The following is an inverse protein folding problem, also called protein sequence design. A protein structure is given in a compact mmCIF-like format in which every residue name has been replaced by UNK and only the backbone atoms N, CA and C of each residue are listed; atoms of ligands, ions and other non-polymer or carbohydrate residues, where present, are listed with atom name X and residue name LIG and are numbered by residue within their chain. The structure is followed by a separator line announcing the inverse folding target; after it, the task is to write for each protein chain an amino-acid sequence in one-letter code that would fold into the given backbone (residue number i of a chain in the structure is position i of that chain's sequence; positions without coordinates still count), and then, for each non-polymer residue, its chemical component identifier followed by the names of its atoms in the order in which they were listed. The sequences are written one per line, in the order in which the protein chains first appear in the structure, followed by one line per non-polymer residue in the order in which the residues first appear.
data_IF_607392486039
#
_entry.id   IF_607392486039
#
_cell.length_a   1.000
_cell.length_b   1.000
_cell.length_c   1.000
_cell.angle_alpha   90.00
_cell.angle_beta   90.00
_cell.angle_gamma   90.00
#
_symmetry.space_group_name_H-M   'P 1'
#
loop_
_entity.id
_entity.type
_entity.pdbx_description
1 polymer ?
#
# COMPACT_ATOMS: atom_id res chain seq x y z
N UNK A 1 -2.84 -11.76 -16.15
CA UNK A 1 -3.78 -11.41 -16.66
C UNK A 1 -3.67 -10.13 -17.53
N UNK A 2 -3.30 -9.33 -18.51
CA UNK A 2 -3.37 -8.09 -18.40
C UNK A 2 -4.85 -7.39 -18.47
N UNK A 3 -4.92 -6.48 -17.31
CA UNK A 3 -6.54 -5.70 -17.71
C UNK A 3 -6.47 -5.21 -18.96
N UNK A 4 -7.36 -6.08 -19.28
CA UNK A 4 -7.69 -5.09 -21.23
C UNK A 4 -8.18 -3.68 -20.47
N UNK A 5 -8.07 -2.84 -21.91
CA UNK A 5 -8.20 -1.36 -21.41
C UNK A 5 -9.61 -0.91 -21.35
N UNK A 6 -10.43 -1.98 -22.22
CA UNK A 6 -11.96 -1.95 -21.37
C UNK A 6 -12.66 -2.56 -19.88
N UNK A 7 -11.32 -3.02 -19.54
CA UNK A 7 -11.35 -2.95 -17.92
C UNK A 7 -10.63 -2.09 -16.75
N UNK A 8 -10.12 -1.33 -17.45
CA UNK A 8 -9.23 0.08 -17.03
C UNK A 8 -10.60 0.91 -16.62
N UNK A 9 -11.57 1.22 -17.52
CA UNK A 9 -12.58 1.92 -17.40
C UNK A 9 -13.66 1.97 -16.66
N UNK A 10 -13.09 0.52 -16.16
CA UNK A 10 -14.48 0.00 -15.10
C UNK A 10 -13.95 0.00 -13.43
N UNK A 11 -12.71 0.01 -13.47
CA UNK A 11 -11.60 0.51 -12.24
C UNK A 11 -11.94 1.85 -11.58
N UNK A 12 -12.06 1.32 -10.31
CA UNK A 12 -12.27 3.14 -9.74
C UNK A 12 -11.25 2.69 -8.79
N UNK A 13 -9.96 3.64 -8.64
CA UNK A 13 -8.96 4.33 -7.99
C UNK A 13 -9.35 4.95 -7.22
N UNK A 14 -9.10 4.54 -5.80
CA UNK A 14 -9.25 5.11 -4.25
C UNK A 14 -8.00 5.12 -3.67
N UNK A 15 -7.30 6.29 -3.45
CA UNK A 15 -6.63 6.57 -2.21
C UNK A 15 -7.14 6.87 -0.90
N UNK A 16 -6.58 5.87 -0.26
CA UNK A 16 -6.95 5.68 0.96
C UNK A 16 -6.23 6.41 2.39
N UNK A 17 -6.62 7.60 2.87
CA UNK A 17 -5.71 8.24 4.05
C UNK A 17 -5.93 7.45 5.09
N UNK A 18 -5.64 7.05 5.94
CA UNK A 18 -5.78 6.87 7.10
C UNK A 18 -5.52 7.81 8.39
N UNK A 19 -6.65 8.20 9.03
CA UNK A 19 -6.66 9.33 10.28
C UNK A 19 -5.27 8.82 11.10
N UNK A 20 -5.17 7.43 11.20
CA UNK A 20 -4.39 6.62 12.66
C UNK A 20 -3.12 7.03 12.31
N UNK A 21 -2.69 7.28 11.06
CA UNK A 21 -1.08 7.35 10.60
C UNK A 21 -0.64 9.42 10.84
N UNK A 22 -1.84 9.68 10.91
CA UNK A 22 -1.78 11.69 11.10
C UNK A 22 -1.58 11.80 12.31
N UNK A 23 -2.18 11.39 13.23
CA UNK A 23 -1.85 11.24 15.12
C UNK A 23 -0.36 11.54 15.77
N UNK A 24 -0.39 13.05 16.38
CA UNK A 24 0.93 13.36 16.48
C UNK A 24 0.40 13.51 18.02
N UNK A 25 1.25 12.32 18.62
CA UNK A 25 0.21 12.03 20.50
C UNK A 25 -0.97 11.55 20.33
N UNK A 26 -2.05 12.46 20.83
CA UNK A 26 -3.56 12.03 21.10
C UNK A 26 -4.15 13.06 20.12
N UNK A 27 -3.56 13.83 19.16
CA UNK A 27 -3.63 15.07 18.47
C UNK A 27 -3.64 14.54 16.66
N UNK A 28 -5.11 14.80 16.27
CA UNK A 28 -4.58 14.79 14.57
C UNK A 28 -4.24 15.88 14.09
N UNK A 29 -3.26 16.07 13.38
CA UNK A 29 -2.65 17.45 12.37
C UNK A 29 -3.85 17.44 11.70
N UNK A 30 -4.74 18.35 11.84
CA UNK A 30 -6.18 18.49 10.68
C UNK A 30 -5.42 19.23 9.21
N UNK A 31 -4.19 19.99 9.81
CA UNK A 31 -3.75 20.29 8.31
C UNK A 31 -3.05 20.06 7.36
N UNK A 32 -2.43 19.32 7.60
CA UNK A 32 -1.65 18.12 7.28
C UNK A 32 -2.54 17.24 6.47
N UNK A 33 -3.98 16.56 7.30
CA UNK A 33 -4.60 15.72 7.01
C UNK A 33 -5.34 16.49 5.76
N UNK A 34 -5.80 18.18 5.77
CA UNK A 34 -6.49 18.37 4.90
C UNK A 34 -5.73 19.19 3.63
N UNK A 35 -4.46 18.97 3.77
CA UNK A 35 -3.62 19.32 2.45
C UNK A 35 -3.28 18.18 2.17
N UNK A 36 -3.42 16.89 2.02
CA UNK A 36 -2.89 15.76 1.45
C UNK A 36 -4.24 15.02 0.85
N UNK A 37 -5.16 15.32 1.27
CA UNK A 37 -6.88 15.05 0.89
C UNK A 37 -6.90 15.85 -0.30
N UNK A 38 -6.29 17.74 -0.41
CA UNK A 38 -6.94 18.44 -0.83
C UNK A 38 -5.67 18.04 -2.34
N UNK A 39 -4.34 17.34 -2.10
CA UNK A 39 -3.59 17.64 -2.82
C UNK A 39 -4.20 16.28 -4.13
N UNK A 40 -4.36 14.89 -3.77
CA UNK A 40 -5.16 14.18 -3.94
C UNK A 40 -6.01 14.25 -4.80
N UNK A 41 -7.21 15.25 -4.18
CA UNK A 41 -8.21 15.66 -5.21
C UNK A 41 -7.55 16.30 -6.36
N UNK A 42 -6.99 17.53 -6.10
CA UNK A 42 -6.32 18.38 -7.17
C UNK A 42 -5.53 17.67 -8.37
N UNK A 43 -5.42 16.30 -8.15
CA UNK A 43 -4.90 15.08 -8.80
C UNK A 43 -6.18 14.28 -9.71
N UNK A 44 -7.15 14.83 -9.16
CA UNK A 44 -8.18 13.78 -9.91
C UNK A 44 -8.67 12.70 -9.39
N UNK A 45 -7.86 12.51 -7.85
CA UNK A 45 -7.92 10.99 -7.47
C UNK A 45 -9.61 11.08 -6.90
N UNK A 46 -10.29 9.65 -6.09
CA UNK A 46 -10.82 9.80 -5.45
C UNK A 46 -10.62 9.53 -4.01
N UNK A 47 -10.81 10.28 -2.70
CA UNK A 47 -10.39 10.24 -1.51
C UNK A 47 -11.14 9.25 -0.51
N UNK A 48 -10.41 7.84 -0.04
CA UNK A 48 -11.32 7.86 0.82
C UNK A 48 -10.73 7.44 2.56
N UNK A 49 -11.47 8.67 3.20
CA UNK A 49 -10.90 9.08 4.88
C UNK A 49 -11.37 7.58 5.50
N UNK A 50 -10.11 7.06 6.61
CA UNK A 50 -10.97 6.19 7.08
C UNK A 50 -9.97 6.01 8.80
N UNK A 51 -10.94 5.75 10.19
CA UNK A 51 -9.91 5.46 10.81
C UNK A 51 -9.42 4.26 10.89
N UNK A 52 -9.32 3.25 9.74
CA UNK A 52 -8.90 2.19 9.86
C UNK A 52 -7.75 1.47 9.30
N UNK A 53 -6.75 1.03 10.77
CA UNK A 53 -5.12 1.12 11.18
C UNK A 53 -4.53 -0.62 10.32
N UNK A 54 -5.83 -1.12 9.89
CA UNK A 54 -5.43 -2.58 9.64
C UNK A 54 -6.25 -3.03 8.07
N UNK A 55 -5.33 -3.57 7.31
CA UNK A 55 -5.87 -3.65 5.86
C UNK A 55 -6.87 -5.07 5.75
N UNK A 56 -7.07 -5.77 6.93
CA UNK A 56 -8.54 -6.71 7.06
C UNK A 56 -9.86 -5.95 7.70
N UNK A 57 -9.84 -4.94 8.21
CA UNK A 57 -10.65 -4.14 8.67
C UNK A 57 -11.48 -3.07 7.01
N UNK A 58 -10.25 -2.50 6.31
CA UNK A 58 -10.03 -2.10 5.38
C UNK A 58 -10.65 -3.00 4.04
N UNK A 59 -10.61 -4.31 3.95
CA UNK A 59 -11.16 -5.51 3.33
C UNK A 59 -12.47 -5.43 3.31
N UNK A 60 -12.73 -5.52 4.83
CA UNK A 60 -13.74 -5.98 5.01
C UNK A 60 -14.81 -4.36 5.03
N UNK A 61 -14.85 -3.51 4.97
CA UNK A 61 -15.50 -2.20 4.73
C UNK A 61 -15.74 -2.52 3.60
N UNK A 62 -14.72 -2.21 2.33
CA UNK A 62 -15.03 -2.29 0.93
C UNK A 62 -15.91 -3.42 0.39
N UNK A 63 -15.66 -4.86 1.29
CA UNK A 63 -16.60 -5.87 0.84
C UNK A 63 -17.92 -5.31 1.22
N UNK A 64 -18.37 -4.80 2.12
CA UNK A 64 -19.95 -3.91 2.23
C UNK A 64 -20.25 -3.79 0.71
N UNK A 65 -19.18 -2.32 0.01
CA UNK A 65 -20.29 -2.13 -0.92
C UNK A 65 -19.78 -2.25 -2.36
N UNK A 66 -19.29 -3.42 -2.59
CA UNK A 66 -18.81 -4.25 -3.82
C UNK A 66 -18.42 -6.03 -3.65
N UNK A 67 -18.97 -6.48 -4.67
CA UNK A 67 -18.76 -7.96 -4.74
C UNK A 67 -17.55 -8.29 -5.74
N UNK A 68 -16.99 -6.76 -6.55
CA UNK A 68 -16.25 -6.80 -7.21
C UNK A 68 -14.30 -7.35 -6.74
N UNK A 69 -13.79 -7.65 -7.51
CA UNK A 69 -12.54 -7.82 -7.11
C UNK A 69 -12.01 -6.85 -6.76
N UNK A 70 -10.93 -6.89 -5.40
CA UNK A 70 -10.36 -5.59 -4.42
C UNK A 70 -8.96 -5.32 -4.96
N UNK A 71 -8.17 -4.86 -5.46
CA UNK A 71 -6.42 -4.88 -5.39
C UNK A 71 -6.18 -3.48 -4.52
N UNK A 72 -5.19 -4.14 -3.30
CA UNK A 72 -4.85 -3.01 -2.58
C UNK A 72 -3.16 -3.11 -3.01
N UNK A 73 -2.44 -1.54 -3.47
CA UNK A 73 -1.71 -1.00 -3.81
C UNK A 73 -0.81 -0.91 -2.33
N UNK A 74 0.16 -1.63 -2.11
CA UNK A 74 0.98 -1.04 -0.74
C UNK A 74 2.61 -1.66 -1.27
N UNK A 75 3.45 -0.46 -0.13
CA UNK A 75 4.77 -0.92 -0.29
C UNK A 75 5.31 -2.60 -0.10
N UNK A 76 6.74 -3.05 -0.14
CA UNK A 76 7.30 -3.55 0.92
C UNK A 76 7.81 -3.32 1.89
N UNK A 77 7.48 -1.95 2.83
CA UNK A 77 7.30 -1.80 4.08
C UNK A 77 6.35 -2.00 4.80
N UNK A 78 5.22 -1.67 3.89
CA UNK A 78 3.76 -1.77 4.72
C UNK A 78 3.54 -3.45 4.57
N UNK A 79 4.28 -4.16 3.53
CA UNK A 79 4.10 -5.75 3.53
C UNK A 79 4.58 -6.19 4.50
N UNK A 80 6.23 -5.58 5.18
CA UNK A 80 6.75 -5.94 6.42
C UNK A 80 5.80 -5.99 7.64
N UNK A 81 4.94 -5.04 7.53
CA UNK A 81 4.23 -4.10 8.49
C UNK A 81 3.02 -5.86 9.47
N UNK A 82 2.46 -5.85 8.22
CA UNK A 82 1.48 -6.60 8.16
C UNK A 82 1.87 -8.04 8.56
N UNK A 83 3.19 -8.31 8.59
CA UNK A 83 3.34 -9.32 9.56
C UNK A 83 3.90 -9.23 10.94
N UNK A 84 3.87 -8.02 12.18
CA UNK A 84 4.11 -7.53 13.02
C UNK A 84 2.90 -7.83 13.61
N UNK A 85 2.86 -9.42 15.13
CA UNK A 85 1.78 -9.47 15.88
C UNK A 85 1.07 -8.24 16.67
N UNK A 86 1.73 -7.57 16.36
CA UNK A 86 1.38 -6.19 17.74
C UNK A 86 -0.13 -5.81 17.12
N UNK A 87 -0.07 -5.52 15.56
CA UNK A 87 -1.25 -5.18 15.07
C UNK A 87 -2.61 -6.47 14.92
N UNK A 88 -2.61 -7.37 15.83
CA UNK A 88 -2.96 -8.62 15.35
C UNK A 88 -3.31 -9.25 17.06
N UNK A 89 -2.88 -9.10 17.92
CA UNK A 89 -2.84 -9.17 19.82
C UNK A 89 -4.50 -8.86 19.88
N UNK A 90 -5.69 -8.11 19.23
CA UNK A 90 -6.92 -8.26 19.95
C UNK A 90 -7.93 -9.62 19.01
N UNK A 91 -6.60 -10.17 18.17
CA UNK A 91 -7.41 -10.83 17.13
C UNK A 91 -7.16 -12.38 18.01
N UNK A 92 -8.46 -12.73 18.33
CA UNK A 92 -8.61 -14.42 18.66
C UNK A 92 -7.10 -15.21 17.96
N UNK A 93 -7.48 -15.53 16.31
CA UNK A 93 -7.00 -16.08 15.35
C UNK A 93 -5.48 -15.64 15.16
N UNK A 94 -5.33 -14.29 15.96
CA UNK A 94 -4.00 -13.67 14.86
C UNK A 94 -3.85 -13.49 14.05
N UNK A 95 -2.70 -13.50 13.22
CA UNK A 95 -2.17 -12.88 12.09
C UNK A 95 -2.84 -13.72 11.13
N UNK A 96 -3.33 -15.23 11.39
CA UNK A 96 -3.74 -15.84 10.21
C UNK A 96 -5.06 -15.35 10.18
N UNK A 97 -5.74 -15.10 11.05
CA UNK A 97 -7.29 -14.54 11.12
C UNK A 97 -7.44 -13.48 9.78
N UNK A 98 -6.33 -12.33 10.48
CA UNK A 98 -6.30 -11.18 10.13
C UNK A 98 -5.92 -10.99 8.43
N UNK A 99 -5.30 -11.84 8.07
CA UNK A 99 -5.05 -12.56 6.61
C UNK A 99 -6.06 -13.18 5.99
N UNK A 100 -6.88 -13.55 6.66
CA UNK A 100 -7.68 -14.61 6.29
C UNK A 100 -9.01 -13.70 5.87
N UNK A 101 -9.34 -12.96 6.39
CA UNK A 101 -10.34 -11.72 6.57
C UNK A 101 -10.05 -10.49 5.18
N UNK A 102 -8.53 -10.20 4.85
CA UNK A 102 -7.64 -9.41 4.54
C UNK A 102 -8.24 -9.64 2.81
N UNK A 103 -8.21 -11.07 2.81
CA UNK A 103 -8.17 -12.19 0.86
C UNK A 103 -9.66 -12.11 1.47
N UNK A 104 -10.34 -11.67 1.73
CA UNK A 104 -11.76 -11.93 1.33
C UNK A 104 -12.08 -11.06 -0.11
N UNK A 105 -13.56 -11.68 -0.50
CA UNK A 105 -14.10 -11.23 -1.67
C UNK A 105 -12.73 -10.57 -2.77
N UNK A 106 -12.27 -11.75 -2.94
CA UNK A 106 -11.15 -11.85 -4.07
C UNK A 106 -9.84 -10.72 -4.09
N UNK A 107 -10.54 -9.98 -2.71
CA UNK A 107 -8.93 -8.96 -2.58
C UNK A 107 -7.48 -9.68 -2.84
N UNK A 108 -7.10 -8.92 -3.59
CA UNK A 108 -5.13 -9.53 -3.51
C UNK A 108 -4.34 -8.03 -3.48
N UNK A 109 -3.19 -8.12 -2.92
CA UNK A 109 -2.30 -7.17 -2.45
C UNK A 109 -1.35 -7.06 -3.36
N UNK A 110 -1.18 -5.76 -4.37
CA UNK A 110 0.18 -5.43 -5.32
C UNK A 110 1.05 -4.82 -4.75
N UNK A 111 2.09 -5.18 -4.70
CA UNK A 111 3.23 -4.91 -3.65
C UNK A 111 4.66 -4.32 -4.92
N UNK A 112 4.33 -3.11 -3.96
CA UNK A 112 5.49 -2.07 -5.06
C UNK A 112 6.88 -2.39 -4.33
N UNK A 113 7.51 -2.76 -5.79
CA UNK A 113 9.08 -2.45 -5.33
C UNK A 113 9.52 -1.85 -4.22
N UNK A 114 10.38 -2.12 -3.82
CA UNK A 114 11.57 -0.92 -2.70
C UNK A 114 12.66 -0.92 -3.15
N UNK A 115 13.73 -0.19 -3.60
CA UNK A 115 15.57 -0.46 -3.94
C UNK A 115 16.04 -0.17 -2.53
N UNK A 116 16.79 -1.56 -2.61
CA UNK A 116 17.98 -1.57 -1.20
C UNK A 116 18.76 -0.97 -1.51
N UNK A 117 18.97 0.30 -1.39
CA UNK A 117 20.20 1.44 -1.44
C UNK A 117 21.34 0.54 -1.03
N UNK A 118 21.47 -0.34 0.16
CA UNK A 118 23.24 -1.04 0.33
C UNK A 118 22.96 -1.71 -0.60
N UNK A 119 22.37 -2.94 -1.65
CA UNK A 119 22.87 -4.02 -1.93
C UNK A 119 22.78 -3.13 -3.64
N UNK A 120 22.08 -2.28 -3.89
CA UNK A 120 21.33 -1.53 -5.02
C UNK A 120 20.49 -2.53 -5.80
N UNK A 121 20.12 -3.50 -5.10
CA UNK A 121 18.60 -4.49 -5.72
C UNK A 121 17.58 -4.20 -5.26
N UNK A 122 16.40 -4.30 -6.20
CA UNK A 122 14.82 -4.38 -5.66
C UNK A 122 14.10 -5.43 -4.87
N UNK A 123 13.86 -5.09 -4.00
CA UNK A 123 13.30 -5.80 -3.33
C UNK A 123 11.69 -5.62 -3.98
N UNK A 124 10.88 -7.09 -4.36
CA UNK A 124 9.89 -7.28 -5.01
C UNK A 124 8.77 -8.41 -3.79
N UNK A 125 7.74 -8.30 -4.27
CA UNK A 125 6.66 -8.96 -3.44
C UNK A 125 7.57 -11.18 -3.18
N UNK A 126 8.06 -11.15 -4.60
CA UNK A 126 9.11 -12.70 -4.64
C UNK A 126 10.43 -12.81 -4.21
N UNK A 127 10.85 -11.41 -4.16
CA UNK A 127 12.16 -11.68 -3.18
C UNK A 127 12.46 -11.19 -1.88
N UNK A 128 11.22 -10.57 -1.25
CA UNK A 128 10.60 -10.16 0.70
C UNK A 128 10.93 -11.43 1.27
N UNK A 129 11.87 -11.58 1.89
CA UNK A 129 11.84 -12.40 3.03
C UNK A 129 10.54 -12.15 4.01
N UNK A 130 9.87 -13.15 4.55
CA UNK A 130 8.88 -12.99 5.68
C UNK A 130 9.37 -13.31 6.98
N UNK A 131 9.09 -13.02 7.69
CA UNK A 131 9.42 -13.57 9.44
C UNK A 131 9.54 -14.71 9.17
N UNK A 132 10.88 -15.88 9.99
CA UNK A 132 10.92 -17.58 9.58
C UNK A 132 9.78 -18.19 10.35
N UNK A 133 8.91 -17.42 11.20
CA UNK A 133 7.60 -18.23 11.79
C UNK A 133 6.32 -18.62 10.38
N UNK A 134 6.07 -16.98 9.46
CA UNK A 134 5.20 -17.02 8.29
C UNK A 134 5.71 -17.53 7.01
N UNK A 135 6.84 -17.99 7.04
CA UNK A 135 7.31 -18.34 5.32
C UNK A 135 6.79 -18.93 4.54
N UNK A 136 6.10 -20.07 5.38
CA UNK A 136 5.70 -20.79 4.58
C UNK A 136 3.96 -20.53 4.39
N UNK A 137 3.38 -19.67 4.98
CA UNK A 137 2.24 -19.02 4.87
C UNK A 137 2.72 -17.76 3.55
N UNK A 138 3.34 -17.25 3.97
CA UNK A 138 3.53 -16.29 2.81
C UNK A 138 4.30 -16.67 0.97
N UNK A 139 4.63 -17.97 0.91
CA UNK A 139 4.58 -18.91 0.24
C UNK A 139 3.43 -19.33 -0.57
N UNK A 140 2.40 -19.74 0.09
CA UNK A 140 1.30 -19.95 0.00
C UNK A 140 0.50 -18.91 -0.70
N UNK A 141 0.92 -17.47 0.11
CA UNK A 141 0.20 -16.22 -0.70
C UNK A 141 0.62 -15.79 -2.03
N UNK A 142 2.12 -16.22 -1.94
CA UNK A 142 2.44 -16.25 -3.85
C UNK A 142 2.45 -17.17 -4.40
N UNK A 143 2.13 -18.45 -4.10
CA UNK A 143 1.89 -19.17 -4.89
C UNK A 143 0.24 -19.03 -5.77
N UNK A 144 -1.25 -18.81 -5.10
CA UNK A 144 -1.94 -18.27 -4.86
C UNK A 144 -2.35 -17.30 -5.44
N UNK A 145 -1.08 -16.26 -5.78
CA UNK A 145 -1.53 -14.93 -6.13
C UNK A 145 -2.34 -13.84 -5.22
N UNK A 146 -2.55 -14.15 -4.04
CA UNK A 146 -3.37 -13.24 -3.22
C UNK A 146 -2.13 -12.05 -3.03
N UNK A 147 -0.60 -12.13 -3.13
CA UNK A 147 0.06 -11.31 -3.23
C UNK A 147 1.08 -11.40 -4.25
N UNK A 148 0.93 -10.13 -5.22
CA UNK A 148 1.55 -10.14 -6.67
C UNK A 148 2.78 -8.91 -6.61
N UNK A 149 3.62 -8.69 -7.06
CA UNK A 149 4.37 -7.98 -7.60
C UNK A 149 3.54 -7.56 -8.63
N UNK A 150 3.33 -5.45 -8.31
CA UNK A 150 3.48 -4.78 -9.38
C UNK A 150 3.88 -5.40 -10.92
N UNK A 151 2.73 -5.08 -11.60
CA UNK A 151 3.41 -6.03 -12.97
C UNK A 151 4.66 -4.46 -13.43
N UNK A 152 4.43 -3.44 -14.08
CA UNK A 152 4.97 -2.77 -14.26
C UNK A 152 4.99 -1.26 -12.89
N UNK A 153 6.24 -1.27 -13.41
CA UNK A 153 7.26 0.69 -12.14
C UNK A 153 8.18 0.92 -13.20
N UNK A 154 8.72 1.98 -12.77
CA UNK A 154 9.60 2.72 -13.32
C UNK A 154 10.93 2.93 -12.50
N UNK A 155 11.60 1.91 -12.50
CA UNK A 155 13.04 2.30 -11.74
C UNK A 155 13.50 3.69 -11.42
N UNK A 156 13.69 4.38 -12.26
CA UNK A 156 14.23 5.66 -12.11
C UNK A 156 13.37 6.53 -11.06
N UNK A 157 12.05 6.49 -10.84
CA UNK A 157 11.18 7.41 -9.86
C UNK A 157 11.63 6.98 -8.86
N UNK A 158 11.67 5.10 -8.34
CA UNK A 158 12.00 4.61 -7.05
C UNK A 158 13.17 4.56 -6.83
N UNK A 159 14.11 5.36 -7.26
CA UNK A 159 15.54 5.43 -6.89
C UNK A 159 15.14 6.75 -6.29
N UNK A 160 14.32 7.55 -6.31
CA UNK A 160 13.81 8.68 -5.46
C UNK A 160 13.08 8.32 -4.34
N UNK A 161 13.43 9.30 -3.23
CA UNK A 161 12.59 8.94 -1.80
C UNK A 161 11.67 10.39 -2.08
N UNK A 162 10.60 10.41 -1.29
CA UNK A 162 9.94 11.88 -0.73
C UNK A 162 11.03 12.99 -0.16
N UNK A 163 11.77 12.00 0.68
CA UNK A 163 13.03 12.91 1.74
C UNK A 163 14.03 13.48 0.26
N UNK A 164 14.53 12.94 -0.96
CA UNK A 164 15.05 13.66 -2.14
C UNK A 164 14.70 14.40 -3.06
N UNK A 165 13.45 14.33 -3.22
CA UNK A 165 12.45 15.26 -3.52
C UNK A 165 12.23 16.49 -3.07
N UNK A 166 11.71 16.69 -1.39
CA UNK A 166 11.97 17.34 -0.71
C UNK A 166 12.99 18.44 -0.98
N UNK A 167 14.29 17.76 -0.67
CA UNK A 167 15.70 18.18 -0.94
C UNK A 167 15.68 19.10 -2.24
N UNK A 168 15.67 18.39 -3.49
CA UNK A 168 15.37 19.51 -4.70
C UNK A 168 14.61 20.55 -4.46
N UNK A 169 13.46 20.20 -4.00
CA UNK A 169 12.53 21.23 -4.29
C UNK A 169 13.29 22.41 -3.08
N UNK A 170 13.87 22.21 -1.74
CA UNK A 170 14.16 23.50 -0.84
C UNK A 170 15.75 23.69 -1.70
N UNK A 171 16.26 23.52 -2.37
CA UNK A 171 17.59 23.27 -3.79
C UNK A 171 17.23 24.18 -4.38
N UNK A 172 16.07 24.22 -5.07
CA UNK A 172 15.45 25.40 -6.16
C UNK A 172 15.79 24.16 -7.59
N UNK A 173 15.85 23.04 -7.60
CA UNK A 173 16.19 22.15 -8.24
C UNK A 173 15.17 21.61 -9.17
N UNK A 174 14.58 22.07 -10.45
CA UNK A 174 13.25 21.72 -10.95
C UNK A 174 13.32 20.20 -11.51
N UNK A 175 14.31 19.68 -11.65
CA UNK A 175 14.38 17.79 -11.53
C UNK A 175 13.39 17.53 -10.90
N UNK A 176 12.71 17.97 -9.74
CA UNK A 176 12.15 16.88 -8.87
C UNK A 176 10.55 17.00 -9.76
N UNK A 177 10.44 18.23 -10.99
CA UNK A 177 9.28 17.97 -11.66
C UNK A 177 8.93 16.92 -12.57
N UNK A 178 9.68 16.33 -12.83
CA UNK A 178 9.76 14.97 -13.62
C UNK A 178 9.61 13.52 -13.19
N UNK A 179 9.73 14.14 -11.36
CA UNK A 179 9.91 12.72 -10.61
C UNK A 179 8.12 12.41 -9.85
N UNK A 180 7.44 13.64 -9.86
CA UNK A 180 6.23 13.63 -9.57
C UNK A 180 5.29 13.42 -11.02
N UNK A 181 3.89 12.99 -10.57
CA UNK A 181 2.46 13.28 -11.28
C UNK A 181 2.08 14.39 -11.88
#
# INVERSE_FOLDING_TARGET
SHINETQADRCMEICEISMNNLLRGDDVDHLEFLDRADSLKALGKNVLITKMARFDNLSGLLARYTREPIAIALSIGLLNELFKEKWTEDIPGGILESFGRTFQNKTRLYVSPWLNRKSGEFVTARTFRAPEQYVHLYHHFLANGLVVDVPFFNEFLLRHTPRDIQRMIAADEDIWKTLVP
#
